data_IF_517540223293
#
_entry.id   IF_517540223293
#
_cell.length_a   1.000
_cell.length_b   1.000
_cell.length_c   1.000
_cell.angle_alpha   90.00
_cell.angle_beta   90.00
_cell.angle_gamma   90.00
#
_symmetry.space_group_name_H-M   'P 1'
#
loop_
_entity.id
_entity.type
_entity.pdbx_description
1 polymer ?
#
# COMPACT_ATOMS: atom_id res chain seq x y z
N UNK A 1 -2.53 19.40 17.67
CA UNK A 1 -3.31 18.77 16.71
C UNK A 1 -2.04 18.41 15.90
N UNK A 2 -2.23 17.33 15.28
CA UNK A 2 -1.11 16.75 14.27
C UNK A 2 -1.74 16.75 12.73
N UNK A 3 -0.82 16.99 11.55
CA UNK A 3 -0.97 17.85 9.98
C UNK A 3 0.19 16.74 9.65
N UNK A 4 -0.30 16.53 8.48
CA UNK A 4 1.03 15.87 7.23
C UNK A 4 0.49 16.84 6.08
N UNK A 5 1.21 17.25 5.36
CA UNK A 5 1.16 17.81 4.15
C UNK A 5 1.04 16.91 2.98
N UNK A 6 0.32 17.22 2.18
CA UNK A 6 0.78 16.56 0.51
C UNK A 6 0.37 17.79 -0.21
N UNK A 7 0.51 18.44 -0.92
CA UNK A 7 0.57 19.12 -2.33
C UNK A 7 0.63 17.86 -3.94
N UNK A 8 -0.29 18.45 -4.67
CA UNK A 8 0.29 17.75 -6.01
C UNK A 8 1.77 18.34 -6.43
N UNK A 9 2.12 17.03 -7.08
CA UNK A 9 3.69 17.45 -7.75
C UNK A 9 3.21 18.02 -8.98
N UNK A 10 4.64 18.54 -9.71
CA UNK A 10 4.28 19.56 -10.78
C UNK A 10 4.33 18.46 -12.13
N UNK A 11 2.89 18.66 -12.97
CA UNK A 11 2.34 17.43 -13.75
C UNK A 11 3.44 18.59 -15.39
N UNK A 12 3.71 17.51 -16.13
CA UNK A 12 3.96 17.60 -17.60
C UNK A 12 3.15 18.77 -18.33
N UNK A 13 1.92 18.35 -18.04
CA UNK A 13 0.87 19.29 -18.77
C UNK A 13 0.32 20.64 -18.27
N UNK A 14 0.97 20.96 -17.05
CA UNK A 14 0.69 22.27 -16.24
C UNK A 14 1.44 23.38 -16.34
N UNK A 15 0.80 24.22 -16.67
CA UNK A 15 1.67 25.34 -16.51
C UNK A 15 2.67 25.65 -15.34
N UNK A 16 4.01 25.99 -15.20
CA UNK A 16 4.97 26.06 -14.69
C UNK A 16 4.87 27.20 -12.77
N UNK A 17 3.89 28.08 -13.15
CA UNK A 17 4.01 29.22 -12.02
C UNK A 17 2.31 28.63 -11.45
N UNK A 18 1.65 27.63 -11.81
CA UNK A 18 0.88 26.70 -11.19
C UNK A 18 1.77 25.80 -9.56
N UNK A 19 2.38 24.94 -10.45
CA UNK A 19 3.03 24.40 -9.46
C UNK A 19 3.92 25.22 -8.14
N UNK A 20 4.55 26.31 -8.81
CA UNK A 20 5.29 27.31 -8.24
C UNK A 20 4.11 27.96 -6.88
N UNK A 21 2.75 28.23 -7.75
CA UNK A 21 1.93 28.86 -6.99
C UNK A 21 1.49 27.78 -5.25
N UNK A 22 1.34 26.26 -5.82
CA UNK A 22 1.03 25.38 -5.05
C UNK A 22 1.78 25.15 -3.77
N UNK A 23 3.52 25.32 -4.13
CA UNK A 23 4.63 25.26 -3.54
C UNK A 23 4.72 26.57 -2.37
N UNK A 24 4.46 27.57 -2.79
CA UNK A 24 4.11 29.13 -1.90
C UNK A 24 3.27 28.28 -0.76
N UNK A 25 1.82 28.14 -1.46
CA UNK A 25 0.65 28.19 -0.54
C UNK A 25 0.92 26.93 0.45
N UNK A 26 1.70 25.93 0.15
CA UNK A 26 2.20 24.45 1.08
C UNK A 26 2.84 25.38 2.40
N UNK A 27 3.92 25.70 1.92
CA UNK A 27 4.75 26.58 2.95
C UNK A 27 4.20 27.41 3.55
N UNK A 28 3.19 28.22 3.18
CA UNK A 28 2.35 29.63 4.16
C UNK A 28 1.92 28.59 4.73
N UNK A 29 0.75 27.69 4.59
CA UNK A 29 -0.16 26.70 5.57
C UNK A 29 1.19 26.01 6.17
N UNK A 30 2.23 25.38 6.18
CA UNK A 30 2.46 24.85 6.78
C UNK A 30 3.44 25.93 8.53
N UNK A 31 3.57 27.16 8.34
CA UNK A 31 3.59 28.04 8.47
C UNK A 31 2.99 28.70 9.41
N UNK A 32 1.23 28.81 8.70
CA UNK A 32 0.06 28.98 9.54
C UNK A 32 -0.08 28.01 10.99
N UNK A 33 -0.51 26.58 10.48
CA UNK A 33 0.15 25.47 11.55
C UNK A 33 0.91 25.52 12.52
N UNK A 34 1.92 25.31 12.10
CA UNK A 34 3.13 25.60 13.08
C UNK A 34 2.75 26.75 14.22
N UNK A 35 2.94 27.98 13.60
CA UNK A 35 2.23 29.25 14.54
C UNK A 35 1.12 29.17 15.58
N UNK A 36 0.16 28.18 15.00
CA UNK A 36 -0.88 27.96 15.62
C UNK A 36 -1.08 26.76 16.93
N UNK A 37 0.26 26.33 16.89
CA UNK A 37 0.21 24.75 17.64
C UNK A 37 -0.16 23.71 17.06
N UNK A 38 0.14 23.79 16.10
CA UNK A 38 0.29 22.33 15.10
C UNK A 38 1.16 21.67 15.05
N UNK A 39 1.40 20.49 15.22
CA UNK A 39 2.65 19.75 14.63
C UNK A 39 2.74 19.03 13.52
N UNK A 40 3.79 19.23 13.02
CA UNK A 40 4.00 18.42 11.37
C UNK A 40 4.21 17.41 11.46
N UNK A 41 4.12 16.15 10.45
CA UNK A 41 4.61 14.99 10.49
C UNK A 41 5.18 15.18 9.09
N UNK A 42 6.65 14.80 9.03
CA UNK A 42 7.05 15.29 7.84
C UNK A 42 7.61 13.27 6.78
N UNK A 43 8.02 12.46 8.14
CA UNK A 43 7.88 11.38 7.16
C UNK A 43 6.38 10.78 6.98
N UNK A 44 5.26 11.42 7.18
CA UNK A 44 3.88 10.82 7.57
C UNK A 44 3.37 9.84 8.57
N UNK A 45 2.54 8.94 8.37
CA UNK A 45 1.95 8.69 9.67
C UNK A 45 2.89 7.69 10.20
N UNK A 46 3.54 7.15 9.19
CA UNK A 46 4.44 5.98 10.44
C UNK A 46 5.24 6.20 11.33
N UNK A 47 5.30 7.24 11.40
CA UNK A 47 6.17 8.06 12.80
C UNK A 47 5.68 7.66 14.04
N UNK A 48 4.21 7.87 13.80
CA UNK A 48 3.36 7.65 15.01
C UNK A 48 3.24 6.21 15.46
N UNK A 49 3.68 5.14 14.82
CA UNK A 49 3.65 3.81 15.29
C UNK A 49 4.82 3.38 15.83
N UNK A 50 4.97 2.83 17.11
CA UNK A 50 6.01 1.56 17.37
C UNK A 50 6.59 1.37 16.42
N UNK A 51 7.93 1.22 16.05
CA UNK A 51 8.76 0.73 14.89
C UNK A 51 8.96 -0.84 15.95
N UNK A 52 8.60 -1.87 15.22
CA UNK A 52 8.88 -3.45 15.72
C UNK A 52 10.48 -3.15 15.78
N UNK A 53 10.90 -3.46 16.77
CA UNK A 53 12.61 -3.77 17.77
C UNK A 53 12.10 -5.06 17.66
N UNK A 54 11.68 -5.85 16.73
CA UNK A 54 11.96 -7.27 16.36
C UNK A 54 13.40 -7.33 16.33
N UNK A 55 13.86 -8.46 16.93
CA UNK A 55 15.43 -8.35 17.03
C UNK A 55 16.26 -9.26 15.64
N UNK A 56 17.32 -8.65 15.63
CA UNK A 56 17.90 -9.66 14.64
C UNK A 56 17.53 -11.34 14.94
N UNK A 57 17.12 -11.30 13.48
CA UNK A 57 16.88 -12.21 13.29
C UNK A 57 17.79 -13.21 12.25
N UNK A 58 19.07 -13.65 12.35
CA UNK A 58 19.52 -14.65 12.12
C UNK A 58 18.54 -15.87 11.57
N UNK A 59 18.36 -16.33 10.24
CA UNK A 59 17.91 -17.51 9.51
C UNK A 59 16.74 -17.89 10.69
N UNK A 60 15.31 -17.36 10.29
CA UNK A 60 14.77 -18.39 10.57
C UNK A 60 12.97 -17.90 10.09
N UNK A 61 12.19 -18.80 9.79
CA UNK A 61 11.08 -18.58 8.98
C UNK A 61 9.91 -18.47 10.12
N UNK A 62 10.22 -17.00 10.76
CA UNK A 62 8.89 -16.55 11.41
C UNK A 62 8.38 -15.31 11.32
N UNK A 63 6.80 -15.56 11.47
CA UNK A 63 6.23 -14.45 10.68
C UNK A 63 6.03 -13.17 12.16
N UNK A 64 6.88 -12.03 11.52
CA UNK A 64 7.32 -10.52 12.06
C UNK A 64 6.01 -9.79 11.95
N UNK A 65 5.14 -10.09 12.97
CA UNK A 65 4.18 -9.25 13.16
C UNK A 65 4.43 -8.08 13.72
N UNK A 66 4.20 -6.62 12.68
CA UNK A 66 4.39 -5.41 13.03
C UNK A 66 3.08 -4.99 13.98
N UNK A 67 3.16 -4.97 15.30
CA UNK A 67 2.16 -4.37 16.36
C UNK A 67 2.11 -2.92 15.97
N UNK A 68 0.57 -2.35 15.06
CA UNK A 68 0.12 -1.19 14.87
C UNK A 68 0.55 -0.62 16.21
N UNK A 69 1.04 -0.73 17.22
CA UNK A 69 1.05 0.25 18.49
C UNK A 69 1.09 1.67 18.62
N UNK A 70 0.52 2.40 18.71
CA UNK A 70 1.02 3.99 18.52
C UNK A 70 1.50 4.19 19.73
N UNK A 71 2.73 4.73 19.74
CA UNK A 71 4.10 5.74 20.65
C UNK A 71 3.18 6.14 21.57
N UNK A 72 3.74 6.21 22.41
CA UNK A 72 3.29 6.58 23.92
C UNK A 72 2.58 8.61 23.86
N UNK A 73 3.57 9.33 23.06
CA UNK A 73 3.04 10.79 22.55
C UNK A 73 1.93 10.49 21.42
N UNK A 74 2.20 9.61 20.56
CA UNK A 74 0.97 9.51 19.18
C UNK A 74 -0.34 9.30 19.94
N UNK A 75 -0.40 8.59 21.04
CA UNK A 75 -2.15 8.24 22.30
C UNK A 75 -2.32 9.53 22.60
N UNK A 76 -1.27 10.69 22.62
CA UNK A 76 -1.72 11.88 22.98
C UNK A 76 -2.38 13.20 22.15
N UNK A 77 -2.13 12.40 20.76
CA UNK A 77 -2.35 13.38 19.39
C UNK A 77 -3.69 13.38 19.89
N UNK A 78 -4.56 15.10 19.30
CA UNK A 78 -5.97 15.17 19.26
C UNK A 78 -5.95 15.34 17.52
N UNK A 79 -6.65 15.44 16.93
CA UNK A 79 -7.21 15.96 15.85
C UNK A 79 -6.26 15.73 14.75
N UNK A 80 -5.84 14.74 13.95
CA UNK A 80 -5.22 14.60 13.04
C UNK A 80 -5.66 14.68 11.55
N UNK A 81 -4.82 15.23 10.84
CA UNK A 81 -5.37 15.37 9.20
C UNK A 81 -4.88 15.26 8.52
N UNK A 82 -4.38 14.99 7.10
CA UNK A 82 -4.06 15.49 5.69
C UNK A 82 -4.52 16.75 5.83
N UNK A 83 -3.31 17.25 4.68
CA UNK A 83 -3.87 18.97 4.50
C UNK A 83 -3.02 18.69 3.14
N UNK A 84 -4.04 19.05 2.28
CA UNK A 84 -3.90 18.78 0.97
C UNK A 84 -4.57 19.46 -0.60
N UNK A 85 -3.75 19.86 -1.37
CA UNK A 85 -4.72 20.68 -2.45
C UNK A 85 -5.82 20.21 -3.58
N UNK A 86 -5.74 18.81 -3.35
CA UNK A 86 -6.56 17.78 -4.24
C UNK A 86 -6.77 16.26 -3.53
N UNK A 87 -6.95 15.09 -4.36
CA UNK A 87 -6.76 14.21 -3.85
C UNK A 87 -5.32 13.57 -4.60
N UNK A 88 -4.83 12.40 -3.86
CA UNK A 88 -3.48 12.13 -4.60
C UNK A 88 -3.49 10.47 -4.03
N UNK A 89 -2.39 10.18 -4.98
CA UNK A 89 -1.61 8.89 -4.98
C UNK A 89 -0.12 8.65 -4.08
N UNK A 90 0.19 9.72 -3.81
CA UNK A 90 1.02 9.89 -2.62
C UNK A 90 1.03 9.40 -1.09
N UNK A 91 1.75 8.88 -1.14
CA UNK A 91 2.32 8.22 0.32
C UNK A 91 1.49 8.41 1.72
N UNK A 92 1.26 9.58 2.12
CA UNK A 92 0.80 10.40 3.16
C UNK A 92 -0.88 10.56 2.89
N UNK A 93 -1.19 10.64 1.52
CA UNK A 93 -2.60 10.91 1.05
C UNK A 93 -2.96 9.49 1.73
N UNK A 94 -2.25 7.99 0.85
CA UNK A 94 -2.70 6.66 1.02
C UNK A 94 -2.94 6.39 2.60
N UNK A 95 -1.91 6.57 3.16
CA UNK A 95 -1.86 6.35 4.78
C UNK A 95 -2.96 6.83 5.92
N UNK A 96 -3.26 8.06 4.99
CA UNK A 96 -4.38 8.59 5.75
C UNK A 96 -5.86 7.91 5.19
N UNK A 97 -5.68 7.63 4.23
CA UNK A 97 -7.02 6.50 3.67
C UNK A 97 -7.01 5.39 4.45
N UNK A 98 -5.80 4.37 4.35
CA UNK A 98 -5.83 3.35 5.87
C UNK A 98 -6.29 3.64 7.15
N UNK A 99 -5.45 4.92 7.57
CA UNK A 99 -6.05 5.01 9.74
C UNK A 99 -6.88 5.94 9.18
N UNK A 100 -8.22 5.57 8.05
CA UNK A 100 -9.29 6.33 8.61
C UNK A 100 -9.40 8.28 8.97
N UNK A 101 -8.02 8.21 8.57
CA UNK A 101 -7.63 9.99 8.81
C UNK A 101 -8.24 10.61 7.62
N UNK A 102 -8.85 12.61 8.28
CA UNK A 102 -9.42 13.12 7.48
C UNK A 102 -8.18 13.32 6.21
N UNK A 103 -8.33 13.63 4.59
CA UNK A 103 -7.87 14.22 4.02
C UNK A 103 -8.77 15.53 3.63
N UNK A 104 -7.89 16.99 4.53
CA UNK A 104 -8.71 17.82 3.63
C UNK A 104 -8.21 19.11 2.79
N UNK A 105 -8.80 19.93 2.34
CA UNK A 105 -8.01 21.03 1.83
C UNK A 105 -7.31 22.00 2.76
N UNK A 106 -6.60 22.73 2.27
CA UNK A 106 -6.02 23.86 3.08
C UNK A 106 -6.87 24.82 3.10
N UNK A 107 -7.69 25.08 2.54
CA UNK A 107 -8.85 26.29 3.22
C UNK A 107 -9.51 26.23 4.26
N UNK A 108 -8.91 24.74 4.48
CA UNK A 108 -10.11 24.07 6.38
C UNK A 108 -8.88 25.40 7.27
N UNK A 109 -7.52 25.53 6.99
CA UNK A 109 -6.75 25.94 7.84
C UNK A 109 -7.04 27.61 7.70
N UNK A 110 -7.04 27.99 6.04
CA UNK A 110 -7.39 29.19 6.31
C UNK A 110 -8.46 30.14 7.01
N UNK A 111 -9.82 28.77 6.72
CA UNK A 111 -11.24 29.21 7.51
C UNK A 111 -10.71 29.37 9.43
N UNK A 112 -9.70 28.05 9.42
CA UNK A 112 -9.77 28.40 10.75
C UNK A 112 -9.36 29.52 11.44
N UNK A 113 -8.17 29.91 10.58
CA UNK A 113 -7.63 31.41 11.00
C UNK A 113 -8.51 32.65 11.14
N UNK A 114 -9.50 32.57 9.65
CA UNK A 114 -10.32 33.82 9.66
C UNK A 114 -11.19 34.13 10.87
N UNK A 115 -11.18 32.76 11.17
CA UNK A 115 -12.79 33.00 12.05
C UNK A 115 -11.82 33.13 13.44
N UNK A 116 -10.67 32.50 13.79
CA UNK A 116 -10.25 32.48 15.02
C UNK A 116 -10.89 31.55 15.93
N UNK A 117 -11.07 30.06 15.19
CA UNK A 117 -11.72 29.13 16.00
C UNK A 117 -11.38 27.76 14.96
N UNK A 118 -11.57 26.63 15.97
CA UNK A 118 -11.60 25.36 14.84
C UNK A 118 -12.91 25.49 14.55
N UNK A 119 -13.01 24.96 13.03
CA UNK A 119 -14.34 24.73 12.47
C UNK A 119 -14.36 22.97 11.88
N UNK A 120 -15.40 23.22 12.01
CA UNK A 120 -16.27 21.90 11.09
C UNK A 120 -15.23 21.51 10.35
N UNK A 121 -14.52 20.34 9.65
CA UNK A 121 -13.85 19.93 9.22
C UNK A 121 -14.49 19.11 7.86
N UNK A 122 -15.73 18.67 7.46
CA UNK A 122 -16.39 18.39 6.93
C UNK A 122 -16.72 18.33 5.24
N UNK A 123 -17.07 19.88 5.19
CA UNK A 123 -17.12 20.45 4.00
C UNK A 123 -15.86 20.71 3.76
N UNK A 124 -14.80 20.24 3.91
CA UNK A 124 -13.51 20.73 3.29
C UNK A 124 -12.65 19.23 2.84
N UNK A 125 -13.64 18.16 3.27
CA UNK A 125 -13.19 16.69 3.11
C UNK A 125 -12.64 16.12 1.52
N UNK A 126 -11.82 15.82 1.23
CA UNK A 126 -11.37 15.77 -0.29
C UNK A 126 -11.79 14.11 -0.63
N UNK A 127 -12.09 14.12 -2.12
CA UNK A 127 -12.14 12.56 -2.54
C UNK A 127 -11.40 11.78 -2.14
N UNK A 128 -11.28 10.33 -2.35
CA UNK A 128 -10.39 9.90 -1.81
C UNK A 128 -9.53 9.38 -3.16
N UNK A 129 -10.38 9.40 -4.31
CA UNK A 129 -9.26 9.66 -5.96
C UNK A 129 -10.53 8.86 -6.95
N UNK A 130 -9.86 8.51 -8.31
CA UNK A 130 -10.44 8.25 -8.97
C UNK A 130 -10.79 6.46 -9.10
N UNK A 131 -11.81 5.67 -8.90
CA UNK A 131 -11.80 4.46 -9.01
C UNK A 131 -11.83 3.97 -10.72
N UNK A 132 -10.43 3.41 -10.49
CA UNK A 132 -11.29 2.04 -12.33
C UNK A 132 -11.92 1.18 -12.27
N UNK A 133 -12.41 0.72 -11.23
CA UNK A 133 -14.45 0.06 -11.14
C UNK A 133 -15.09 0.39 -11.44
N UNK A 134 -14.95 1.67 -11.59
CA UNK A 134 -16.44 2.63 -11.96
C UNK A 134 -15.71 3.43 -13.38
N UNK A 135 -15.05 3.42 -13.90
CA UNK A 135 -14.58 3.97 -15.06
C UNK A 135 -14.34 5.12 -14.70
N UNK A 136 -13.34 5.61 -13.49
CA UNK A 136 -12.51 6.75 -12.74
C UNK A 136 -13.62 7.64 -12.75
N UNK A 137 -14.73 7.10 -12.15
CA UNK A 137 -15.26 8.12 -11.35
C UNK A 137 -14.94 8.51 -9.78
N UNK A 138 -14.98 9.85 -9.92
CA UNK A 138 -14.67 10.28 -8.22
C UNK A 138 -15.11 9.67 -7.30
N UNK A 139 -15.04 9.19 -5.95
CA UNK A 139 -15.57 8.85 -5.05
C UNK A 139 -15.88 9.34 -4.18
N UNK A 140 -16.89 9.21 -3.19
CA UNK A 140 -17.17 10.16 -2.20
C UNK A 140 -16.51 9.08 -0.98
N UNK A 141 -15.95 9.71 0.09
CA UNK A 141 -15.33 8.99 1.23
C UNK A 141 -16.56 9.47 2.39
N UNK A 142 -16.86 8.75 3.12
CA UNK A 142 -17.44 8.52 4.11
C UNK A 142 -17.32 8.76 5.47
N UNK A 143 -16.66 9.41 6.18
CA UNK A 143 -15.70 9.57 7.87
C UNK A 143 -17.22 9.82 8.27
N UNK A 144 -16.90 8.86 9.81
CA UNK A 144 -17.80 9.25 10.72
C UNK A 144 -17.10 10.78 11.98
N UNK A 145 -18.87 11.38 11.73
CA UNK A 145 -17.97 12.72 12.06
C UNK A 145 -17.73 12.79 13.74
N UNK A 146 -16.58 13.58 14.05
CA UNK A 146 -16.24 14.01 14.98
C UNK A 146 -15.51 14.87 15.27
N UNK A 147 -16.21 15.95 15.98
CA UNK A 147 -15.45 17.34 16.34
C UNK A 147 -13.77 17.46 16.80
N UNK A 148 -13.49 18.21 15.86
CA UNK A 148 -12.05 18.18 15.92
C UNK A 148 -11.01 19.10 17.70
N UNK A 149 -12.03 19.67 18.17
CA UNK A 149 -11.68 20.02 19.55
C UNK A 149 -11.20 19.24 20.54
N UNK A 150 -11.85 17.33 20.45
CA UNK A 150 -12.20 16.80 21.36
C UNK A 150 -11.85 15.24 21.06
N UNK A 151 -11.15 15.32 20.32
CA UNK A 151 -11.27 13.93 18.91
C UNK A 151 -9.48 13.85 19.87
N UNK A 152 -9.22 12.52 19.70
CA UNK A 152 -7.92 12.15 20.03
C UNK A 152 -7.68 10.63 18.39
N UNK A 153 -6.31 10.90 18.50
CA UNK A 153 -5.83 9.90 17.41
C UNK A 153 -6.43 8.42 17.84
N UNK A 154 -6.11 7.83 18.82
CA UNK A 154 -6.59 6.75 19.36
C UNK A 154 -8.28 5.97 18.71
N UNK A 155 -8.91 7.07 19.49
CA UNK A 155 -10.11 7.30 18.69
C UNK A 155 -11.04 6.96 17.30
N UNK A 156 -10.07 7.98 16.21
CA UNK A 156 -9.37 8.14 14.89
C UNK A 156 -9.08 6.85 14.48
N UNK A 157 -8.14 6.71 14.90
CA UNK A 157 -7.75 4.93 14.04
C UNK A 157 -8.54 3.74 14.56
N UNK A 158 -9.38 3.85 15.55
CA UNK A 158 -10.53 2.54 15.96
C UNK A 158 -11.59 2.49 15.20
N UNK A 159 -12.17 3.65 14.66
CA UNK A 159 -13.18 3.65 13.50
C UNK A 159 -12.50 3.50 12.04
N UNK A 160 -11.46 3.26 11.76
CA UNK A 160 -11.11 3.00 10.50
C UNK A 160 -11.60 1.98 10.08
N UNK A 161 -11.81 1.49 8.78
CA UNK A 161 -12.33 0.45 7.57
C UNK A 161 -10.95 -0.67 7.77
N UNK A 162 -10.87 -1.65 8.45
CA UNK A 162 -10.17 -2.67 8.59
C UNK A 162 -10.78 -3.83 7.39
N UNK A 163 -10.60 -3.91 6.09
CA UNK A 163 -10.81 -4.27 5.62
C UNK A 163 -10.20 -5.95 5.00
N UNK A 164 -9.07 -5.75 5.34
CA UNK A 164 -8.39 -6.93 5.36
C UNK A 164 -7.85 -7.59 6.70
N UNK A 165 -8.69 -7.05 7.99
CA UNK A 165 -9.17 -8.13 8.99
C UNK A 165 -9.12 -9.44 8.54
N UNK A 166 -8.92 -10.49 9.88
CA UNK A 166 -8.67 -11.68 9.49
C UNK A 166 -8.26 -12.43 7.89
N UNK A 167 -7.57 -11.43 6.90
CA UNK A 167 -6.86 -11.85 6.15
C UNK A 167 -5.27 -12.31 6.49
N UNK A 168 -4.37 -12.96 5.82
CA UNK A 168 -3.79 -13.52 6.15
C UNK A 168 -2.19 -13.24 4.37
N UNK A 169 -1.33 -12.62 4.60
CA UNK A 169 -0.78 -12.17 3.54
C UNK A 169 0.61 -12.02 3.69
N UNK A 170 1.05 -13.05 2.47
CA UNK A 170 2.47 -13.18 2.01
C UNK A 170 3.14 -12.61 1.13
N UNK A 171 3.53 -11.62 2.10
CA UNK A 171 4.58 -10.07 1.29
C UNK A 171 6.24 -10.89 0.49
N UNK A 172 6.23 -11.07 -0.17
CA UNK A 172 7.39 -11.50 -0.81
C UNK A 172 8.16 -10.30 -1.72
N UNK A 173 9.54 -9.73 -0.99
CA UNK A 173 10.39 -8.43 -1.25
C UNK A 173 11.81 -8.98 -1.07
N UNK A 174 12.70 -8.74 -1.52
CA UNK A 174 14.07 -8.77 -1.95
C UNK A 174 14.44 -7.86 -0.45
N UNK A 175 15.55 -8.53 0.40
CA UNK A 175 16.23 -7.11 0.88
C UNK A 175 17.09 -6.14 0.33
N UNK A 176 16.81 -5.03 0.83
CA UNK A 176 17.49 -4.18 -0.37
C UNK A 176 17.61 -2.25 0.42
N UNK A 177 18.14 -1.59 -0.47
CA UNK A 177 17.82 -0.25 0.07
C UNK A 177 16.26 0.75 -0.47
N UNK A 178 15.87 -0.11 -1.66
CA UNK A 178 14.94 0.24 -1.84
C UNK A 178 13.43 -0.38 -0.57
N UNK A 179 14.26 -1.20 0.13
CA UNK A 179 12.98 -1.84 1.58
C UNK A 179 12.20 -0.42 1.81
N UNK A 180 12.87 0.37 2.12
CA UNK A 180 12.32 1.83 2.89
C UNK A 180 10.94 2.57 1.83
N UNK A 181 11.29 2.38 0.95
CA UNK A 181 9.66 3.09 -0.66
C UNK A 181 8.58 1.97 -0.34
N UNK A 182 9.12 0.53 -0.30
CA UNK A 182 8.26 -0.52 -0.12
C UNK A 182 7.61 -0.84 1.02
N UNK A 183 8.14 -0.49 2.09
CA UNK A 183 7.84 -0.98 3.72
C UNK A 183 6.21 0.04 3.74
N UNK A 184 6.06 0.91 3.31
CA UNK A 184 4.62 1.58 2.59
C UNK A 184 3.64 0.49 2.58
N UNK A 185 3.40 -0.05 1.33
CA UNK A 185 2.76 -1.56 0.83
C UNK A 185 2.49 -2.66 2.61
N UNK A 186 3.60 -2.01 3.12
CA UNK A 186 3.82 -3.23 4.41
C UNK A 186 2.81 -2.56 5.32
N UNK A 187 3.03 -1.74 5.70
CA UNK A 187 2.28 -0.37 6.34
C UNK A 187 0.90 -0.64 6.47
N UNK A 188 0.44 -0.26 4.95
CA UNK A 188 -0.61 0.22 4.55
C UNK A 188 -1.59 -1.89 5.15
N UNK A 189 -0.84 -2.59 4.54
CA UNK A 189 -1.58 -3.88 4.90
C UNK A 189 -1.80 -3.97 6.10
N UNK A 190 -0.84 -4.05 7.14
CA UNK A 190 -0.71 -3.74 8.71
C UNK A 190 -1.83 -3.17 9.64
N UNK A 191 -2.10 -1.81 8.88
CA UNK A 191 -2.60 -0.53 9.06
C UNK A 191 -4.35 -1.54 8.94
N UNK A 192 -4.64 -1.81 7.53
CA UNK A 192 -5.99 -2.56 7.42
C UNK A 192 -6.38 -3.57 8.31
N UNK A 193 -5.32 -4.00 8.56
CA UNK A 193 -5.74 -5.35 9.61
C UNK A 193 -5.13 -6.50 9.34
N UNK A 194 -4.72 -6.66 8.46
CA UNK A 194 -3.91 -7.64 7.51
C UNK A 194 -2.92 -8.78 8.81
N UNK A 195 -2.89 -9.68 8.65
CA UNK A 195 -1.41 -10.53 9.18
C UNK A 195 -0.84 -10.80 8.27
N UNK A 196 0.77 -10.35 8.12
CA UNK A 196 1.46 -10.24 7.03
C UNK A 196 2.63 -10.96 7.58
N UNK A 197 3.01 -11.88 6.63
CA UNK A 197 4.07 -12.74 6.66
C UNK A 197 5.19 -12.69 5.35
N UNK A 198 6.59 -12.32 5.61
CA UNK A 198 7.28 -11.60 5.04
C UNK A 198 8.32 -13.13 4.24
N UNK A 199 8.75 -13.28 2.98
CA UNK A 199 9.33 -13.86 2.43
C UNK A 199 10.41 -12.98 1.16
N UNK A 200 11.73 -13.10 1.94
CA UNK A 200 13.15 -12.84 1.23
C UNK A 200 12.98 -12.96 -0.39
N UNK A 201 12.66 -14.08 -1.17
CA UNK A 201 12.66 -14.64 -1.99
C UNK A 201 11.50 -15.39 -2.82
N UNK A 202 11.05 -15.68 -3.68
CA UNK A 202 10.14 -16.50 -4.35
C UNK A 202 10.22 -18.08 -3.88
N UNK A 203 11.62 -18.22 -3.93
CA UNK A 203 11.88 -19.82 -2.88
C UNK A 203 11.41 -19.93 -1.30
N UNK A 204 12.01 -18.54 -0.90
CA UNK A 204 10.96 -18.97 0.71
C UNK A 204 9.79 -18.55 1.00
N UNK A 205 9.24 -17.96 0.02
CA UNK A 205 7.53 -17.45 -0.42
C UNK A 205 7.34 -19.07 -0.57
N UNK A 206 7.42 -19.82 -1.67
CA UNK A 206 6.95 -21.23 -1.92
C UNK A 206 7.36 -22.37 -0.35
N UNK A 207 8.53 -22.06 0.10
CA UNK A 207 8.51 -22.90 1.54
C UNK A 207 7.40 -22.41 2.75
N UNK A 208 7.40 -21.21 2.62
CA UNK A 208 6.33 -20.28 3.31
C UNK A 208 5.04 -20.62 3.21
N UNK A 209 4.12 -21.12 2.10
CA UNK A 209 3.37 -21.51 1.49
C UNK A 209 2.80 -23.22 2.23
N UNK A 210 4.11 -23.96 1.45
CA UNK A 210 3.95 -25.16 1.62
C UNK A 210 3.75 -25.52 3.44
N UNK A 211 4.79 -24.81 4.75
CA UNK A 211 4.74 -24.62 6.08
C UNK A 211 3.32 -23.84 6.56
N UNK A 212 2.90 -22.57 5.82
CA UNK A 212 1.07 -22.63 6.22
C UNK A 212 0.23 -23.65 5.98
N UNK A 213 0.44 -24.44 4.85
CA UNK A 213 -0.64 -25.41 4.59
C UNK A 213 -0.64 -26.36 5.41
N UNK A 214 0.88 -26.89 5.75
CA UNK A 214 0.38 -28.03 6.88
C UNK A 214 0.21 -27.66 8.12
N UNK A 215 0.43 -26.13 8.74
CA UNK A 215 -0.41 -25.84 10.09
C UNK A 215 -1.96 -25.79 9.31
N UNK A 216 -3.02 -25.39 8.39
CA UNK A 216 -3.69 -25.56 8.33
C UNK A 216 -3.92 -24.07 8.19
N UNK A 217 -3.42 -23.04 8.11
CA UNK A 217 -2.82 -21.92 8.46
C UNK A 217 -2.73 -20.71 6.92
N UNK A 218 -3.27 -21.35 5.95
CA UNK A 218 -3.30 -21.03 4.47
C UNK A 218 -3.82 -20.00 4.27
N UNK A 219 -2.58 -18.97 3.48
CA UNK A 219 -2.45 -17.64 3.59
C UNK A 219 -3.73 -17.26 2.21
N UNK A 220 -4.21 -15.63 2.24
CA UNK A 220 -5.62 -15.61 1.45
C UNK A 220 -5.17 -15.07 0.24
N UNK A 221 -3.87 -14.45 0.70
CA UNK A 221 -3.37 -13.25 -0.93
C UNK A 221 -1.31 -13.76 -0.76
N UNK A 222 -1.43 -13.13 -1.84
CA UNK A 222 0.32 -13.01 -2.19
C UNK A 222 0.66 -11.81 -2.46
N UNK A 223 1.81 -11.01 -2.12
CA UNK A 223 2.18 -9.90 -2.59
C UNK A 223 3.31 -9.96 -3.10
N UNK A 224 3.65 -9.69 -4.36
CA UNK A 224 5.11 -9.57 -4.87
C UNK A 224 5.29 -8.56 -5.37
N UNK A 225 6.87 -7.82 -5.24
CA UNK A 225 7.24 -6.82 -5.29
C UNK A 225 7.70 -7.13 -6.84
N UNK A 226 7.72 -6.23 -7.66
CA UNK A 226 8.07 -6.92 -8.94
C UNK A 226 9.49 -7.00 -9.13
N UNK A 227 10.81 -6.31 -8.60
CA UNK A 227 12.15 -6.51 -9.00
C UNK A 227 12.36 -7.95 -7.91
N UNK A 228 11.17 -8.13 -7.21
CA UNK A 228 11.39 -9.67 -6.34
C UNK A 228 11.43 -10.91 -7.12
N UNK A 229 10.18 -10.81 -7.86
CA UNK A 229 10.15 -12.01 -8.74
C UNK A 229 8.40 -11.39 -9.12
N UNK A 230 7.99 -12.48 -10.30
CA UNK A 230 6.79 -12.84 -10.83
C UNK A 230 5.62 -13.91 -10.25
N UNK A 231 4.64 -13.59 -10.51
CA UNK A 231 3.50 -14.52 -9.79
C UNK A 231 3.83 -15.92 -10.54
N UNK A 232 4.03 -15.85 -12.27
CA UNK A 232 4.49 -17.28 -12.49
C UNK A 232 5.79 -17.48 -12.18
N UNK A 233 6.76 -16.89 -11.67
CA UNK A 233 7.88 -17.90 -11.24
C UNK A 233 7.56 -18.26 -9.76
N UNK A 234 6.46 -17.83 -9.29
CA UNK A 234 6.01 -18.37 -7.94
C UNK A 234 5.15 -19.43 -8.25
N UNK A 235 4.43 -19.68 -8.98
CA UNK A 235 3.95 -21.15 -9.27
C UNK A 235 4.64 -21.97 -10.20
N UNK A 236 6.00 -21.98 -10.92
CA UNK A 236 6.54 -22.94 -11.74
C UNK A 236 7.13 -23.40 -10.47
N UNK A 237 7.08 -25.37 -10.50
CA UNK A 237 8.18 -25.59 -9.87
C UNK A 237 8.81 -26.38 -10.68
N UNK A 238 10.11 -26.23 -10.44
CA UNK A 238 11.56 -26.57 -10.69
C UNK A 238 12.95 -25.43 -11.04
N UNK A 239 13.75 -25.19 -10.12
CA UNK A 239 15.06 -26.21 -9.69
C UNK A 239 16.13 -25.66 -10.21
N UNK A 240 16.82 -25.04 -9.78
CA UNK A 240 18.28 -24.91 -10.21
C UNK A 240 18.94 -24.34 -8.84
N UNK A 241 19.21 -24.52 -7.92
CA UNK A 241 19.87 -24.12 -6.94
C UNK A 241 21.33 -25.11 -7.92
N UNK A 242 22.23 -24.46 -8.24
CA UNK A 242 23.79 -24.45 -9.08
C UNK A 242 24.46 -24.08 -7.85
N UNK A 243 24.94 -23.83 -7.31
CA UNK A 243 26.59 -23.83 -6.64
C UNK A 243 27.56 -23.30 -7.66
N UNK A 244 28.61 -22.87 -7.53
CA UNK A 244 28.83 -22.03 -8.56
C UNK A 244 29.89 -23.12 -9.07
N UNK A 245 30.61 -22.89 -10.15
CA UNK A 245 31.86 -23.39 -10.69
C UNK A 245 32.42 -22.26 -12.35
N UNK A 246 33.75 -21.82 -12.06
CA UNK A 246 33.92 -21.07 -13.09
C UNK A 246 34.43 -22.02 -14.06
N UNK A 247 34.45 -21.93 -15.65
CA UNK A 247 35.40 -22.36 -16.31
C UNK A 247 35.01 -21.74 -17.57
N UNK A 248 35.94 -21.35 -18.09
CA UNK A 248 36.50 -20.55 -19.49
C UNK A 248 35.87 -21.90 -20.75
N UNK A 249 35.56 -21.15 -21.90
CA UNK A 249 35.99 -21.74 -23.62
C UNK A 249 35.12 -22.09 -24.06
N UNK A 250 35.51 -21.35 -25.29
CA UNK A 250 35.07 -21.63 -26.68
C UNK A 250 33.25 -22.06 -27.21
N UNK A 251 32.70 -21.84 -28.36
CA UNK A 251 31.94 -21.37 -28.92
C UNK A 251 31.73 -22.91 -30.06
N UNK A 252 30.82 -23.51 -30.08
CA UNK A 252 30.32 -24.01 -31.86
C UNK A 252 28.69 -24.02 -31.62
N UNK A 253 28.31 -24.42 -32.60
CA UNK A 253 26.12 -23.55 -32.75
C UNK A 253 25.95 -25.90 -32.65
N UNK A 254 24.48 -25.42 -32.51
CA UNK A 254 23.26 -26.28 -33.01
C UNK A 254 23.19 -27.59 -33.39
N UNK A 255 22.37 -28.41 -32.85
CA UNK A 255 21.04 -29.00 -33.08
C UNK A 255 19.74 -28.60 -32.57
N UNK A 256 18.75 -28.46 -33.13
CA UNK A 256 17.43 -28.23 -32.91
C UNK A 256 16.23 -29.55 -32.82
N UNK A 257 16.12 -29.75 -31.52
CA UNK A 257 14.75 -31.26 -32.09
C UNK A 257 13.92 -30.37 -31.20
N UNK A 258 12.61 -30.53 -31.13
CA UNK A 258 11.35 -30.47 -31.20
C UNK A 258 10.92 -31.25 -30.27
N UNK A 259 10.15 -30.96 -29.15
CA UNK A 259 9.24 -31.44 -28.35
C UNK A 259 8.40 -30.68 -26.97
N UNK A 260 7.49 -29.34 -28.03
CA UNK A 260 6.64 -28.67 -27.31
C UNK A 260 5.15 -29.05 -26.44
N UNK A 261 5.07 -29.99 -25.76
CA UNK A 261 3.86 -30.47 -25.51
C UNK A 261 4.13 -30.94 -23.93
N UNK A 262 3.65 -30.44 -23.16
CA UNK A 262 2.93 -31.05 -21.63
C UNK A 262 3.69 -31.15 -20.43
N UNK A 263 4.79 -30.41 -20.16
CA UNK A 263 5.02 -29.99 -18.84
C UNK A 263 4.36 -28.80 -17.99
N UNK A 264 4.18 -27.74 -18.65
CA UNK A 264 3.96 -26.23 -18.20
C UNK A 264 2.93 -26.37 -17.08
N UNK A 265 2.34 -27.52 -17.56
CA UNK A 265 0.78 -27.72 -17.11
C UNK A 265 0.96 -28.24 -15.36
N UNK A 266 1.52 -29.55 -15.36
CA UNK A 266 1.52 -30.31 -14.10
C UNK A 266 2.16 -29.28 -12.48
N UNK A 267 3.14 -28.79 -12.69
CA UNK A 267 3.95 -28.23 -12.35
C UNK A 267 3.05 -26.82 -11.29
N UNK A 268 2.78 -26.36 -12.06
CA UNK A 268 1.25 -25.40 -11.25
C UNK A 268 -0.05 -25.71 -10.38
N UNK A 269 -0.79 -27.06 -11.53
CA UNK A 269 -1.09 -27.80 -11.17
C UNK A 269 -0.93 -28.37 -9.88
N UNK A 270 0.16 -28.69 -9.33
CA UNK A 270 0.75 -29.47 -8.20
C UNK A 270 1.06 -28.95 -7.11
N UNK A 271 1.49 -27.22 -7.43
CA UNK A 271 1.84 -26.57 -6.31
C UNK A 271 0.06 -26.12 -6.10
N UNK A 272 -0.76 -25.53 -6.59
CA UNK A 272 -2.35 -25.42 -6.28
C UNK A 272 -3.09 -26.36 -5.91
N UNK A 273 -2.85 -27.57 -6.24
CA UNK A 273 -3.49 -28.98 -5.93
C UNK A 273 -3.02 -28.93 -4.37
N UNK A 274 -1.92 -28.75 -4.03
CA UNK A 274 -1.29 -29.02 -2.73
C UNK A 274 -1.90 -27.79 -1.70
N UNK A 275 -2.19 -26.65 -2.02
CA UNK A 275 -3.48 -26.04 -1.30
C UNK A 275 -4.69 -25.65 -1.09
N UNK A 276 -5.23 -25.75 -0.16
CA UNK A 276 -6.49 -25.85 0.06
C UNK A 276 -7.40 -24.63 -0.22
N UNK A 277 -6.73 -23.78 0.10
CA UNK A 277 -7.35 -22.24 -0.50
C UNK A 277 -6.76 -21.95 -2.28
N UNK A 278 -7.50 -21.08 -2.89
CA UNK A 278 -7.07 -20.71 -4.02
C UNK A 278 -6.24 -19.52 -3.93
N UNK A 279 -4.56 -19.43 -4.42
CA UNK A 279 -4.20 -18.16 -4.09
C UNK A 279 -4.32 -17.18 -4.65
N UNK A 280 -4.31 -15.81 -4.25
CA UNK A 280 -5.05 -14.30 -4.67
C UNK A 280 -3.52 -13.71 -5.00
N UNK A 281 -3.63 -13.10 -5.84
CA UNK A 281 -2.47 -12.24 -6.21
C UNK A 281 -3.07 -10.62 -5.92
N UNK A 282 -2.41 -10.05 -4.84
CA UNK A 282 -2.42 -8.66 -4.49
C UNK A 282 -1.31 -7.60 -4.93
N UNK A 283 -1.45 -6.37 -6.04
CA UNK A 283 -0.62 -5.42 -6.78
C UNK A 283 -0.75 -4.43 -6.06
N UNK A 284 -0.08 -3.48 -6.61
CA UNK A 284 0.23 -1.98 -5.87
C UNK A 284 -1.32 -1.16 -6.51
N UNK A 285 -1.44 -1.64 -7.83
CA UNK A 285 -2.78 -0.86 -8.19
C UNK A 285 -4.41 -1.40 -7.50
N UNK A 286 -4.65 -2.95 -7.06
CA UNK A 286 -5.61 -3.04 -5.98
C UNK A 286 -5.46 -2.48 -4.74
N UNK A 287 -4.05 -2.52 -4.03
CA UNK A 287 -4.50 -1.85 -2.82
C UNK A 287 -4.65 -0.39 -3.05
N UNK A 288 -4.67 -0.41 -3.57
CA UNK A 288 -4.57 1.71 -4.16
C UNK A 288 -6.07 1.50 -4.44
N UNK A 289 -6.81 0.89 -5.25
CA UNK A 289 -8.20 0.80 -5.45
C UNK A 289 -9.12 0.75 -4.44
N UNK A 290 -8.49 -0.68 -3.73
CA UNK A 290 -9.53 -0.84 -2.47
C UNK A 290 -9.70 0.38 -1.53
N UNK A 291 -8.51 0.96 -1.84
CA UNK A 291 -8.31 2.54 -0.20
C UNK A 291 -9.11 3.13 -0.55
N UNK A 292 -9.51 3.67 -2.08
CA UNK A 292 -9.60 4.59 -2.69
C UNK A 292 -11.53 4.04 -2.47
N UNK A 293 -11.59 2.82 -3.28
CA UNK A 293 -12.92 2.78 -2.65
C UNK A 293 -13.64 2.23 -1.08
N UNK A 294 -12.95 2.13 -0.57
CA UNK A 294 -13.49 1.98 1.30
C UNK A 294 -13.30 0.81 1.38
N UNK A 295 -13.19 -0.58 0.66
CA UNK A 295 -13.26 -1.95 0.94
C UNK A 295 -12.60 -2.73 0.41
N UNK A 296 -11.83 -4.16 0.61
CA UNK A 296 -11.20 -4.77 -0.71
C UNK A 296 -12.24 -5.44 -2.17
N UNK A 297 -11.39 -5.07 -2.81
CA UNK A 297 -12.19 -5.35 -4.17
C UNK A 297 -11.10 -7.08 -4.46
N UNK A 298 -12.38 -7.83 -4.81
CA UNK A 298 -12.22 -9.44 -4.37
C UNK A 298 -11.42 -9.11 -6.45
N UNK A 299 -10.40 -10.82 -6.03
CA UNK A 299 -9.72 -11.03 -7.34
C UNK A 299 -10.37 -11.14 -8.49
N UNK A 300 -11.66 -11.58 -8.53
CA UNK A 300 -12.47 -11.98 -9.76
C UNK A 300 -12.91 -10.69 -10.20
N UNK A 301 -13.51 -9.76 -9.53
CA UNK A 301 -13.63 -8.30 -10.24
C UNK A 301 -12.14 -7.12 -10.63
N UNK A 302 -11.41 -8.10 -9.74
CA UNK A 302 -9.98 -6.84 -10.06
C UNK A 302 -9.87 -7.13 -11.79
N UNK A 303 -9.57 -8.77 -12.02
CA UNK A 303 -9.60 -9.15 -12.96
C UNK A 303 -9.78 -9.17 -14.00
N UNK A 304 -11.27 -8.30 -13.87
CA UNK A 304 -12.47 -8.51 -14.99
C UNK A 304 -12.01 -6.70 -15.57
N UNK A 305 -11.63 -5.91 -14.13
CA UNK A 305 -11.56 -4.93 -14.47
C UNK A 305 -10.29 -4.29 -15.23
N UNK A 306 -9.22 -4.80 -15.02
CA UNK A 306 -7.84 -4.80 -15.26
C UNK A 306 -8.09 -5.30 -17.06
N UNK A 307 -8.43 -6.05 -17.13
CA UNK A 307 -9.03 -6.80 -18.45
C UNK A 307 -9.37 -5.64 -19.67
N UNK A 308 -10.61 -5.08 -19.23
CA UNK A 308 -11.45 -3.90 -19.65
C UNK A 308 -10.37 -2.60 -19.88
N UNK A 309 -9.86 -1.78 -18.86
CA UNK A 309 -9.11 -1.20 -19.06
C UNK A 309 -7.87 -1.00 -19.96
N UNK A 310 -7.63 -2.23 -20.47
CA UNK A 310 -5.94 -2.61 -21.31
C UNK A 310 -6.74 -2.57 -22.34
N UNK A 311 -7.97 -2.55 -22.82
CA UNK A 311 -8.66 -2.89 -24.10
C UNK A 311 -9.28 -1.53 -25.13
N UNK A 312 -9.14 -0.06 -24.04
CA UNK A 312 -9.26 0.87 -24.19
C UNK A 312 -8.77 2.10 -25.25
N UNK A 313 -7.45 1.25 -25.69
CA UNK A 313 -6.21 2.71 -26.78
C UNK A 313 -6.89 2.51 -28.04
N UNK A 314 -8.06 1.93 -28.02
CA UNK A 314 -8.38 1.40 -29.84
C UNK A 314 -9.71 2.33 -30.10
N UNK A 315 -9.96 3.55 -29.89
CA UNK A 315 -11.05 3.99 -30.68
C UNK A 315 -10.65 5.88 -30.69
N UNK A 316 -10.39 6.08 -31.93
CA UNK A 316 -10.29 7.34 -32.12
C UNK A 316 -11.86 8.10 -33.11
N UNK A 317 -11.78 8.84 -32.42
CA UNK A 317 -12.94 9.86 -32.91
C UNK A 317 -12.54 11.32 -33.42
#
# INVERSE_FOLDING_TARGET
MVFALTFQSRELVSPAYEYERRVRINKDIEKKLVASGGRILEAGFEEMFQKSSAGSDIGGTGGLQIPLVLTAAAKNYGFTAVIADGYSRKVKYMQALALGIPCITYYWVEECIRKGTVVAWQPFLLTPGASICFDNAMMSRTLHPFPPTNTTLSTMIQHRLNFLSGHRILFVMKRSREEEKKRFYLFLMHVLGATVSRALSVTDARASLAEAEARNEAFDWVYIDEPTGSAAELLEANGSARAGSKAKGGGARRKKRESTVDIESEAETALMAGLTKKLRLMSNELVVQSLIRGDLIDAETWESVKGNAGGGGGRKR
#
